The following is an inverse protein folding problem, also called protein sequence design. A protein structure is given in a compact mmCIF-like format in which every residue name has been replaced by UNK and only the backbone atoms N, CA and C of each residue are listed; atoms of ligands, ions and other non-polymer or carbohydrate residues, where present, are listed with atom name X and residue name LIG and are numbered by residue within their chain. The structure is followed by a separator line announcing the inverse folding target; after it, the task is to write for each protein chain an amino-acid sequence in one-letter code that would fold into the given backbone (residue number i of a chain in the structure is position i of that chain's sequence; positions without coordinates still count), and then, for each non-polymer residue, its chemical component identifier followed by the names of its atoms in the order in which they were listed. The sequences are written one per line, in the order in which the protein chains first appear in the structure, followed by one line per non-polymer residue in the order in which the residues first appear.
data_IF_980310249986
#
_entry.id   IF_980310249986
#
_cell.length_a   1.000
_cell.length_b   1.000
_cell.length_c   1.000
_cell.angle_alpha   90.00
_cell.angle_beta   90.00
_cell.angle_gamma   90.00
#
_symmetry.space_group_name_H-M   'P 1'
#
loop_
_entity.id
_entity.type
_entity.pdbx_description
1 polymer ?
#
# COMPACT_ATOMS: atom_id res chain seq x y z
N UNK A 1 -1.21 -10.61 -23.27
CA UNK A 1 -2.94 -10.18 -23.02
C UNK A 1 -3.05 -10.19 -21.89
N UNK A 2 -3.44 -7.94 -21.51
CA UNK A 2 -3.29 -7.81 -19.66
C UNK A 2 -4.36 -8.67 -19.23
N UNK A 3 -4.01 -9.13 -18.35
CA UNK A 3 -5.02 -10.22 -17.06
C UNK A 3 -6.25 -9.84 -16.95
N UNK A 4 -6.08 -8.12 -16.56
CA UNK A 4 -7.50 -7.48 -16.66
C UNK A 4 -7.21 -6.16 -17.18
N UNK A 5 -8.49 -6.08 -18.06
CA UNK A 5 -8.20 -4.43 -18.59
C UNK A 5 -8.53 -3.30 -17.93
N UNK A 6 -7.57 -2.50 -18.04
CA UNK A 6 -7.94 -1.41 -16.87
C UNK A 6 -9.14 -0.92 -16.69
N UNK A 7 -9.70 -0.61 -17.21
CA UNK A 7 -11.53 -0.49 -17.26
C UNK A 7 -12.01 -1.38 -15.99
N UNK A 8 -11.24 -2.57 -16.58
CA UNK A 8 -12.24 -3.75 -14.99
C UNK A 8 -11.88 -3.22 -14.01
N UNK A 9 -10.39 -3.56 -13.64
CA UNK A 9 -10.18 -3.17 -12.45
C UNK A 9 -10.52 -1.68 -11.68
N UNK A 10 -10.69 -1.11 -12.45
CA UNK A 10 -11.05 0.74 -12.15
C UNK A 10 -12.67 0.32 -11.50
N UNK A 11 -13.63 -0.67 -12.56
CA UNK A 11 -15.37 -1.10 -11.75
C UNK A 11 -14.96 -1.55 -10.53
N UNK A 12 -13.47 -2.53 -10.43
CA UNK A 12 -13.42 -3.35 -9.37
C UNK A 12 -13.55 -2.94 -7.95
N UNK A 13 -12.77 -1.38 -8.12
CA UNK A 13 -12.37 -1.14 -7.30
C UNK A 13 -14.07 0.23 -6.79
N UNK A 14 -14.24 0.66 -7.62
CA UNK A 14 -15.65 1.12 -7.15
C UNK A 14 -16.74 0.20 -6.67
N UNK A 15 -17.10 -1.06 -7.34
CA UNK A 15 -17.94 -2.10 -6.81
C UNK A 15 -17.73 -2.69 -5.63
N UNK A 16 -16.42 -2.47 -4.87
CA UNK A 16 -15.70 -2.94 -3.55
C UNK A 16 -16.30 -1.98 -2.54
N UNK A 17 -16.13 -0.26 -3.28
CA UNK A 17 -16.09 0.54 -2.66
C UNK A 17 -17.58 1.32 -1.97
N UNK A 18 -18.05 1.21 -2.76
CA UNK A 18 -19.52 1.99 -3.06
C UNK A 18 -20.57 1.69 -3.08
N UNK A 19 -21.93 1.48 -2.65
CA UNK A 19 -23.05 1.05 -2.61
C UNK A 19 -23.73 1.63 -4.72
N UNK A 20 -24.11 0.36 -4.61
CA UNK A 20 -25.07 0.04 -5.79
C UNK A 20 -25.99 1.22 -5.96
N UNK A 21 -27.12 1.60 -5.14
CA UNK A 21 -27.50 2.68 -5.19
C UNK A 21 -27.38 3.92 -5.77
N UNK A 22 -25.80 4.57 -4.67
CA UNK A 22 -25.00 6.05 -4.53
C UNK A 22 -23.76 5.99 -5.58
N UNK A 23 -23.17 4.62 -5.71
CA UNK A 23 -22.13 5.10 -6.54
C UNK A 23 -21.61 6.16 -7.37
N UNK A 24 -22.51 6.94 -7.58
CA UNK A 24 -22.21 7.49 -9.40
C UNK A 24 -22.12 8.93 -8.90
N UNK A 25 -23.20 9.27 -7.61
CA UNK A 25 -23.17 10.40 -7.00
C UNK A 25 -21.84 10.66 -5.79
N UNK A 26 -21.74 9.64 -4.92
CA UNK A 26 -20.64 9.49 -4.35
C UNK A 26 -19.44 9.88 -5.28
N UNK A 27 -18.93 9.66 -6.23
CA UNK A 27 -17.92 9.60 -7.38
C UNK A 27 -18.12 10.99 -7.73
N UNK A 28 -19.07 11.79 -8.12
CA UNK A 28 -19.62 12.87 -8.89
C UNK A 28 -19.10 13.91 -7.46
N UNK A 29 -19.59 13.60 -6.25
CA UNK A 29 -19.22 14.49 -4.86
C UNK A 29 -17.91 14.59 -4.54
N UNK A 30 -17.34 13.70 -4.98
CA UNK A 30 -15.59 13.47 -4.56
C UNK A 30 -14.57 13.96 -5.79
N UNK A 31 -15.06 14.22 -7.33
CA UNK A 31 -14.09 14.08 -8.45
C UNK A 31 -14.75 14.90 -8.75
N UNK A 32 -16.03 15.77 -8.98
CA UNK A 32 -16.66 17.11 -9.89
C UNK A 32 -16.71 17.02 -11.55
N UNK A 33 -16.26 15.32 -11.41
CA UNK A 33 -16.26 14.84 -12.64
C UNK A 33 -18.36 14.02 -12.84
N UNK A 34 -18.74 14.78 -14.30
CA UNK A 34 -20.53 14.42 -14.06
C UNK A 34 -20.23 13.44 -14.36
N UNK A 35 -21.73 13.09 -13.73
CA UNK A 35 -22.49 11.36 -13.70
C UNK A 35 -22.85 10.72 -14.97
N UNK A 36 -22.87 11.54 -15.68
CA UNK A 36 -23.18 10.70 -17.08
C UNK A 36 -21.76 10.02 -17.61
N UNK A 37 -20.17 11.02 -17.69
CA UNK A 37 -19.57 10.42 -17.84
C UNK A 37 -18.63 9.24 -16.96
N UNK A 38 -19.11 9.08 -15.47
CA UNK A 38 -19.02 8.08 -14.47
C UNK A 38 -19.73 6.98 -15.59
N UNK A 39 -21.02 7.05 -15.45
CA UNK A 39 -21.67 5.86 -16.34
C UNK A 39 -21.42 5.56 -17.94
N UNK A 40 -20.83 6.24 -18.64
CA UNK A 40 -19.95 5.85 -19.64
C UNK A 40 -19.36 5.33 -19.53
N UNK A 41 -18.30 5.54 -18.53
CA UNK A 41 -17.52 4.35 -18.41
C UNK A 41 -17.49 2.98 -18.06
N UNK A 42 -18.65 3.03 -16.78
CA UNK A 42 -19.36 2.25 -16.32
C UNK A 42 -19.63 1.17 -17.36
N UNK A 43 -20.80 1.51 -17.80
CA UNK A 43 -21.33 0.86 -19.05
C UNK A 43 -20.12 0.36 -20.44
N UNK A 44 -19.20 0.49 -20.44
CA UNK A 44 -18.24 0.59 -21.51
C UNK A 44 -18.35 1.46 -23.01
N UNK A 45 -19.33 2.36 -22.62
CA UNK A 45 -19.13 3.51 -23.52
C UNK A 45 -18.15 4.21 -23.85
N UNK A 46 -17.20 4.56 -23.00
CA UNK A 46 -15.78 5.25 -22.82
C UNK A 46 -14.73 4.55 -22.24
N UNK A 47 -13.64 4.50 -22.64
CA UNK A 47 -12.46 4.99 -21.59
C UNK A 47 -12.21 5.64 -20.46
N UNK A 48 -11.92 5.29 -19.55
CA UNK A 48 -11.81 6.40 -17.94
C UNK A 48 -10.32 7.16 -18.62
N UNK A 49 -10.67 7.84 -18.60
CA UNK A 49 -10.30 9.99 -18.47
C UNK A 49 -8.97 9.59 -17.45
N UNK A 50 -8.19 10.41 -17.62
CA UNK A 50 -7.34 10.54 -16.21
C UNK A 50 -7.85 11.01 -15.24
N UNK A 51 -8.49 12.00 -14.76
CA UNK A 51 -9.01 12.34 -13.98
C UNK A 51 -9.84 11.82 -13.09
N UNK A 52 -10.41 10.54 -13.81
CA UNK A 52 -11.47 9.35 -13.17
C UNK A 52 -9.99 8.66 -12.54
N UNK A 53 -8.97 8.46 -13.00
CA UNK A 53 -8.10 7.30 -12.65
C UNK A 53 -7.39 8.30 -11.25
N UNK A 54 -7.42 9.25 -11.39
CA UNK A 54 -6.62 9.98 -9.85
C UNK A 54 -7.96 10.07 -9.25
N UNK A 55 -9.16 10.32 -9.68
CA UNK A 55 -10.52 10.25 -8.38
C UNK A 55 -10.09 9.02 -7.45
N UNK A 56 -10.08 8.15 -8.39
CA UNK A 56 -10.18 6.64 -7.73
C UNK A 56 -8.85 6.21 -6.68
N UNK A 57 -7.77 6.67 -7.42
CA UNK A 57 -6.53 6.46 -6.64
C UNK A 57 -6.33 7.64 -5.71
N UNK A 58 -6.59 8.65 -5.53
CA UNK A 58 -7.03 9.43 -4.46
C UNK A 58 -8.08 9.50 -2.84
N UNK A 59 -9.12 8.63 -3.72
CA UNK A 59 -9.87 8.13 -2.96
C UNK A 59 -9.46 6.80 -2.24
N UNK A 60 -9.39 6.18 -2.39
CA UNK A 60 -8.69 4.63 -2.92
C UNK A 60 -7.41 4.06 -2.84
N UNK A 61 -6.17 5.08 -2.35
CA UNK A 61 -4.96 4.97 -2.47
C UNK A 61 -3.59 3.55 -2.00
N UNK A 62 -5.06 2.96 -1.81
CA UNK A 62 -4.26 1.16 -1.25
C UNK A 62 -4.50 0.83 -2.15
N UNK A 63 -5.18 0.73 -3.36
CA UNK A 63 -5.50 -0.12 -4.74
C UNK A 63 -4.70 0.98 -5.86
N UNK A 64 -4.41 2.29 -5.86
CA UNK A 64 -3.80 2.96 -6.97
C UNK A 64 -2.72 2.16 -7.51
N UNK A 65 -1.82 1.65 -6.78
CA UNK A 65 -0.75 0.93 -7.71
C UNK A 65 -0.98 -0.20 -8.76
N UNK A 66 -2.24 -1.38 -7.83
CA UNK A 66 -2.92 -1.91 -8.67
C UNK A 66 -3.65 -1.90 -10.11
N UNK A 67 -4.11 -0.80 -9.66
CA UNK A 67 -5.51 -0.34 -11.02
C UNK A 67 -4.41 0.41 -11.74
N UNK A 68 -3.31 0.68 -11.68
CA UNK A 68 -2.40 1.29 -12.90
C UNK A 68 -1.56 -0.11 -13.35
N UNK A 69 -0.65 -1.14 -12.83
CA UNK A 69 0.13 -1.98 -13.13
C UNK A 69 -0.72 -3.02 -13.22
N UNK A 70 -1.97 -3.37 -12.63
CA UNK A 70 -2.47 -4.99 -12.62
C UNK A 70 -1.83 -5.68 -11.36
N UNK A 71 -0.61 -5.66 -10.95
CA UNK A 71 0.32 -6.38 -9.67
C UNK A 71 0.22 -5.71 -8.54
N UNK A 72 -0.06 -6.57 -7.31
CA UNK A 72 -0.05 -6.22 -6.07
C UNK A 72 0.92 -5.90 -5.49
N UNK A 73 1.89 -5.11 -4.67
CA UNK A 73 2.85 -5.23 -3.54
C UNK A 73 2.31 -5.13 -2.65
N UNK A 74 1.92 -6.15 -1.29
CA UNK A 74 0.82 -6.35 -0.09
C UNK A 74 1.87 -5.97 0.89
N UNK A 75 3.23 -6.10 0.78
CA UNK A 75 4.46 -5.42 1.72
C UNK A 75 4.31 -4.26 1.93
N UNK A 76 4.02 -3.38 0.64
CA UNK A 76 4.05 -1.74 0.90
C UNK A 76 2.16 -1.65 0.98
N UNK A 77 1.54 -2.45 1.57
CA UNK A 77 -0.14 -2.72 1.55
C UNK A 77 -0.35 -1.83 0.21
N UNK A 78 0.11 -2.14 -0.87
CA UNK A 78 -0.75 -1.96 -2.10
C UNK A 78 -1.57 -3.46 -2.53
N UNK A 79 -2.76 -3.49 -2.70
CA UNK A 79 -3.31 -4.61 -2.79
C UNK A 79 -5.04 -4.33 -4.06
N UNK A 80 -5.37 -4.88 -4.13
CA UNK A 80 -6.25 -5.55 -5.02
C UNK A 80 -7.42 -5.44 -3.84
N UNK A 81 -8.67 -5.04 -4.77
CA UNK A 81 -10.10 -5.40 -3.93
C UNK A 81 -10.12 -6.63 -3.99
N UNK A 82 -11.03 -7.25 -2.86
CA UNK A 82 -11.50 -8.47 -2.04
C UNK A 82 -12.02 -9.06 -3.63
N UNK A 83 -13.38 -8.39 -4.28
CA UNK A 83 -14.13 -8.88 -5.29
C UNK A 83 -13.26 -8.71 -6.37
N UNK A 84 -12.52 -8.25 -6.25
CA UNK A 84 -11.63 -8.49 -8.32
C UNK A 84 -10.70 -9.83 -8.14
N UNK A 85 -11.30 -10.46 -9.66
CA UNK A 85 -10.05 -11.76 -9.94
C UNK A 85 -8.79 -11.08 -10.19
N UNK A 86 -7.82 -12.04 -9.08
CA UNK A 86 -6.84 -11.75 -9.51
C UNK A 86 -6.24 -12.94 -9.80
N UNK A 87 -5.35 -12.77 -11.41
CA UNK A 87 -4.33 -13.90 -11.54
C UNK A 87 -2.90 -13.45 -11.23
N UNK A 88 -2.86 -12.77 -10.21
CA UNK A 88 -1.42 -12.43 -9.21
C UNK A 88 -0.99 -13.59 -8.42
N UNK A 89 0.01 -14.34 -8.73
CA UNK A 89 0.38 -15.45 -7.59
C UNK A 89 0.44 -14.74 -6.29
N UNK A 90 0.38 -13.80 -5.97
CA UNK A 90 0.71 -13.38 -4.41
C UNK A 90 -0.85 -13.55 -3.73
N UNK A 91 -1.12 -14.27 -2.82
CA UNK A 91 -2.37 -14.35 -1.63
C UNK A 91 -2.79 -12.74 -1.61
N UNK A 92 -4.28 -12.69 -1.90
CA UNK A 92 -4.97 -11.24 -1.72
C UNK A 92 -4.66 -11.03 -0.50
N UNK A 93 -3.93 -9.60 0.07
CA UNK A 93 -3.88 -9.02 1.21
C UNK A 93 -5.58 -8.41 1.51
N UNK A 94 -5.69 -8.24 2.97
CA UNK A 94 -6.61 -7.52 3.79
C UNK A 94 -6.26 -5.60 3.64
N UNK A 95 -6.96 -5.21 2.98
CA UNK A 95 -6.95 -3.73 3.74
C UNK A 95 -6.08 -3.53 4.96
N UNK A 96 -5.34 -3.09 5.10
CA UNK A 96 -4.87 -2.07 6.40
C UNK A 96 -5.48 -0.90 6.57
N UNK A 97 -6.26 -0.48 7.71
CA UNK A 97 -6.99 0.89 7.64
C UNK A 97 -5.94 1.93 8.11
N UNK A 98 -4.56 1.21 9.00
CA UNK A 98 -3.26 2.26 9.38
C UNK A 98 -2.70 2.74 8.07
N UNK A 99 -2.18 1.80 7.09
CA UNK A 99 -1.72 2.38 5.58
C UNK A 99 -2.53 3.05 4.87
N UNK A 100 -3.70 3.01 4.99
CA UNK A 100 -4.82 3.79 4.30
C UNK A 100 -4.85 5.10 4.29
N UNK A 101 -4.85 5.51 6.18
CA UNK A 101 -4.93 6.37 6.78
C UNK A 101 -3.33 7.41 6.53
N UNK A 102 -2.33 6.22 6.59
CA UNK A 102 -0.89 7.22 6.32
C UNK A 102 -0.82 7.67 4.55
N UNK A 103 -1.43 6.94 3.53
CA UNK A 103 -1.92 7.29 1.90
C UNK A 103 -2.33 8.36 2.18
N UNK A 104 -3.49 8.35 2.34
CA UNK A 104 -4.49 9.75 2.71
C UNK A 104 -3.94 11.08 3.26
N UNK A 105 -3.08 11.19 4.46
CA UNK A 105 -2.61 12.06 5.08
C UNK A 105 -1.28 12.46 3.87
N UNK A 106 -0.78 11.71 3.63
CA UNK A 106 0.70 11.81 2.73
C UNK A 106 0.11 12.36 0.95
N UNK A 107 -1.11 12.05 0.93
CA UNK A 107 -1.79 12.64 -0.43
C UNK A 107 -2.71 14.01 -0.16
N UNK A 108 -2.78 14.30 0.99
CA UNK A 108 -3.74 15.61 1.60
C UNK A 108 -1.98 16.36 1.68
N UNK A 109 -1.21 15.89 1.99
CA UNK A 109 -0.29 17.00 2.54
C UNK A 109 0.34 17.38 1.14
N UNK A 110 0.93 16.42 0.08
CA UNK A 110 1.13 16.18 -1.43
C UNK A 110 0.20 17.56 -1.78
N UNK A 111 -1.23 17.76 -1.92
CA UNK A 111 -2.37 18.64 -2.44
C UNK A 111 -2.22 19.68 -1.97
N UNK A 112 -1.19 20.17 -1.16
CA UNK A 112 -1.15 21.47 0.48
C UNK A 112 -0.28 22.02 0.05
N UNK A 113 0.46 21.21 -1.01
CA UNK A 113 2.33 21.72 -1.18
C UNK A 113 1.75 23.26 -2.33
N UNK A 114 2.75 23.81 -1.91
CA UNK A 114 2.99 25.23 -3.04
C UNK A 114 3.30 24.51 -4.10
N UNK A 115 2.44 25.19 -5.11
CA UNK A 115 2.35 24.80 -6.64
C UNK A 115 3.67 25.37 -7.15
N UNK A 116 3.96 26.89 -6.48
CA UNK A 116 5.24 27.71 -6.86
C UNK A 116 6.45 26.69 -6.69
N UNK A 117 7.71 26.88 -7.35
CA UNK A 117 8.77 25.79 -7.07
C UNK A 117 9.64 26.89 -6.03
N UNK A 118 9.47 28.32 -6.03
CA UNK A 118 10.27 29.39 -5.40
C UNK A 118 9.80 29.30 -3.69
N UNK A 119 8.44 29.05 -3.80
CA UNK A 119 7.32 28.68 -2.17
C UNK A 119 7.71 27.67 -1.88
N UNK A 120 7.88 26.40 -2.78
CA UNK A 120 8.19 25.63 -2.19
C UNK A 120 9.43 25.00 -1.47
N UNK A 121 10.71 25.51 -2.13
CA UNK A 121 11.52 25.52 -1.82
C UNK A 121 11.68 26.61 -0.68
N UNK A 122 11.45 27.67 -0.39
CA UNK A 122 11.05 28.12 0.98
C UNK A 122 10.81 27.19 1.67
N UNK A 123 9.36 26.61 1.65
CA UNK A 123 8.65 25.72 2.83
C UNK A 123 9.92 24.70 3.09
N UNK A 124 10.58 24.52 2.44
CA UNK A 124 11.50 22.62 2.06
C UNK A 124 12.23 23.06 3.30
N UNK A 125 13.02 24.66 2.91
CA UNK A 125 14.25 24.69 3.83
C UNK A 125 13.69 25.39 5.01
N UNK A 126 12.33 25.90 5.35
CA UNK A 126 12.14 26.16 6.86
C UNK A 126 11.92 24.73 7.63
N UNK A 127 11.05 23.65 7.04
CA UNK A 127 11.09 22.60 7.53
C UNK A 127 12.51 21.83 7.76
N UNK A 128 13.23 22.06 7.08
CA UNK A 128 14.75 21.33 6.98
C UNK A 128 15.49 21.97 8.35
N UNK A 129 15.56 23.62 8.41
CA UNK A 129 15.82 23.93 9.71
C UNK A 129 15.15 24.10 10.93
N UNK A 130 14.10 23.66 10.72
CA UNK A 130 13.31 23.04 11.85
C UNK A 130 13.74 21.82 12.24
N UNK A 131 13.78 21.11 11.67
CA UNK A 131 14.60 19.67 11.61
C UNK A 131 15.54 19.52 12.46
N UNK A 132 16.71 20.10 11.83
CA UNK A 132 18.20 20.37 12.25
C UNK A 132 18.01 20.81 13.81
N UNK A 133 17.43 21.91 13.75
CA UNK A 133 17.46 22.24 15.76
C UNK A 133 16.50 21.32 16.65
N UNK A 134 15.48 20.95 15.97
CA UNK A 134 14.71 19.74 16.90
C UNK A 134 15.60 18.69 17.63
N UNK A 135 16.40 18.27 16.49
CA UNK A 135 17.62 17.47 16.38
C UNK A 135 18.54 17.66 17.36
N UNK A 136 19.41 18.96 16.94
CA UNK A 136 20.35 19.14 17.84
C UNK A 136 19.54 19.31 19.63
N UNK A 137 19.11 19.34 20.13
CA UNK A 137 17.86 19.92 21.31
C UNK A 137 18.19 17.68 21.56
N UNK A 138 18.62 17.34 21.06
CA UNK A 138 18.37 15.80 21.10
C UNK A 138 19.79 15.21 21.30
N UNK A 139 20.60 15.58 20.69
CA UNK A 139 22.09 15.19 19.94
C UNK A 139 23.05 15.70 20.65
N UNK A 140 23.82 14.06 20.92
CA UNK A 140 25.05 13.87 21.73
C UNK A 140 26.11 13.91 20.34
N UNK A 141 27.28 14.00 20.46
CA UNK A 141 28.09 13.67 18.93
C UNK A 141 27.94 12.14 18.38
N UNK A 142 27.68 10.78 19.25
CA UNK A 142 27.68 9.58 18.65
C UNK A 142 25.55 9.74 18.19
N UNK A 143 25.18 10.64 18.25
CA UNK A 143 24.10 10.88 17.29
C UNK A 143 24.06 11.24 16.13
N UNK A 144 24.93 12.13 16.26
CA UNK A 144 25.46 12.58 14.55
C UNK A 144 26.05 11.71 13.27
N UNK A 145 26.98 10.54 14.05
CA UNK A 145 27.83 9.63 12.88
C UNK A 145 26.00 8.66 12.99
N UNK A 146 25.27 8.80 13.57
CA UNK A 146 24.09 8.11 13.65
C UNK A 146 23.13 8.72 12.84
N UNK A 147 22.79 9.89 12.84
CA UNK A 147 22.44 10.67 11.45
C UNK A 147 22.30 10.46 10.15
N UNK A 148 24.02 10.78 9.93
CA UNK A 148 24.74 11.01 8.53
C UNK A 148 24.50 9.72 8.15
N UNK A 149 24.54 8.36 8.55
CA UNK A 149 24.05 6.92 8.17
C UNK A 149 23.08 7.08 7.88
N UNK A 150 22.09 7.78 8.78
CA UNK A 150 20.77 7.40 8.26
C UNK A 150 20.23 8.18 7.26
N UNK A 151 20.49 9.96 7.52
CA UNK A 151 20.46 9.98 6.16
C UNK A 151 20.77 9.62 4.83
N UNK A 152 22.03 8.39 4.35
CA UNK A 152 22.70 8.01 3.58
C UNK A 152 21.60 7.04 3.30
N UNK A 153 21.29 6.06 4.34
CA UNK A 153 20.56 4.86 4.30
C UNK A 153 19.13 5.46 3.35
N UNK A 154 18.32 6.16 4.11
CA UNK A 154 17.48 7.09 3.66
C UNK A 154 17.37 7.69 1.94
N UNK A 155 18.56 8.00 1.74
CA UNK A 155 18.65 8.44 0.10
C UNK A 155 19.13 7.33 -0.38
N UNK A 156 19.58 6.01 -0.07
CA UNK A 156 19.89 5.33 -0.93
C UNK A 156 18.44 4.17 -1.15
N UNK A 157 17.36 4.19 0.14
CA UNK A 157 16.03 3.76 -0.23
C UNK A 157 14.87 4.56 -0.28
N UNK A 158 15.26 5.64 -1.28
CA UNK A 158 14.45 6.54 -2.09
C UNK A 158 13.44 7.15 -1.02
N UNK A 159 13.64 6.84 0.35
CA UNK A 159 13.01 6.90 1.76
C UNK A 159 13.64 9.37 2.00
N UNK A 160 14.42 9.93 1.51
CA UNK A 160 14.35 10.92 1.74
C UNK A 160 14.01 11.67 1.68
N UNK A 161 12.57 12.06 1.35
CA UNK A 161 12.02 13.19 1.07
C UNK A 161 10.48 13.36 2.50
N UNK A 162 11.18 12.38 3.00
CA UNK A 162 10.28 12.32 4.86
C UNK A 162 10.45 13.77 5.30
N UNK A 163 11.26 14.54 5.28
CA UNK A 163 11.75 15.66 6.55
C UNK A 163 10.29 16.85 6.50
N UNK A 164 9.61 17.12 5.58
CA UNK A 164 8.67 17.53 5.72
C UNK A 164 7.57 17.40 6.81
N UNK A 165 7.51 16.18 6.74
CA UNK A 165 6.50 15.44 7.34
C UNK A 165 7.02 15.08 8.76
N UNK A 166 8.56 14.63 9.06
CA UNK A 166 8.94 13.93 9.80
C UNK A 166 9.11 14.08 11.06
N UNK A 167 7.98 15.89 11.17
CA UNK A 167 8.52 16.22 12.61
C UNK A 167 6.32 16.78 12.86
N UNK A 168 5.91 16.22 12.04
CA UNK A 168 4.27 16.48 12.01
C UNK A 168 3.90 15.43 13.03
N UNK A 169 3.42 15.99 14.31
CA UNK A 169 2.97 15.43 15.25
C UNK A 169 1.90 14.21 14.98
N UNK A 170 0.98 14.22 14.21
CA UNK A 170 0.16 13.68 13.49
C UNK A 170 0.56 12.68 12.68
N UNK A 171 1.35 12.99 11.74
CA UNK A 171 2.06 12.01 11.01
C UNK A 171 2.83 10.99 11.61
N UNK A 172 3.26 11.69 12.89
CA UNK A 172 4.12 10.36 13.73
C UNK A 172 3.12 9.61 14.54
N UNK A 173 2.57 9.97 14.71
CA UNK A 173 0.90 8.97 15.22
C UNK A 173 0.97 8.23 14.20
N UNK A 174 0.70 8.34 13.55
CA UNK A 174 -0.09 7.74 12.01
C UNK A 174 1.15 6.30 11.71
N UNK A 175 2.19 7.21 11.71
CA UNK A 175 3.48 5.70 11.49
C UNK A 175 4.33 4.94 12.62
N UNK A 176 3.58 5.28 13.84
CA UNK A 176 3.46 5.10 15.11
C UNK A 176 2.81 3.74 14.96
N UNK A 177 1.20 4.08 14.97
CA UNK A 177 0.09 3.10 14.86
C UNK A 177 0.77 1.64 13.97
N UNK A 178 0.48 2.49 12.77
CA UNK A 178 1.25 1.27 11.38
C UNK A 178 2.28 0.84 12.02
N UNK A 179 3.36 0.73 13.12
CA UNK A 179 4.51 0.25 12.84
C UNK A 179 3.88 -0.50 14.05
N UNK A 180 3.32 -0.31 15.36
CA UNK A 180 2.78 -1.70 16.19
C UNK A 180 1.97 -2.40 15.34
N UNK A 181 0.90 -2.10 14.63
CA UNK A 181 0.44 -2.79 14.04
C UNK A 181 1.19 -3.92 13.08
N UNK A 182 2.25 -3.39 12.35
CA UNK A 182 2.98 -4.41 11.78
C UNK A 182 3.57 -5.74 12.40
N UNK A 183 4.25 -4.79 14.13
CA UNK A 183 5.03 -5.68 14.53
C UNK A 183 3.97 -6.41 15.47
N UNK A 184 2.43 -6.62 15.60
CA UNK A 184 1.60 -7.50 16.03
C UNK A 184 1.46 -8.29 14.96
N UNK A 185 0.92 -8.53 13.85
CA UNK A 185 1.12 -8.90 12.47
C UNK A 185 2.20 -9.79 12.75
N UNK A 186 3.28 -9.28 12.79
CA UNK A 186 4.66 -10.25 12.20
C UNK A 186 4.32 -11.33 13.82
N UNK A 187 3.94 -11.09 15.03
CA UNK A 187 4.30 -11.88 16.23
C UNK A 187 3.46 -12.89 15.85
N UNK A 188 2.16 -12.62 15.36
CA UNK A 188 1.31 -12.95 15.00
C UNK A 188 1.64 -14.70 14.01
N UNK A 189 2.38 -13.76 12.96
CA UNK A 189 2.89 -14.77 12.01
C UNK A 189 3.26 -15.30 12.19
N UNK A 190 4.61 -15.04 12.83
CA UNK A 190 6.04 -15.54 13.26
C UNK A 190 5.83 -17.64 13.98
N UNK A 191 5.08 -17.19 14.26
CA UNK A 191 4.69 -18.93 15.18
C UNK A 191 4.45 -19.57 13.92
N UNK A 192 3.30 -19.39 12.87
CA UNK A 192 2.97 -20.20 11.58
C UNK A 192 4.54 -20.40 10.68
N UNK A 193 4.83 -19.58 10.74
CA UNK A 193 6.39 -19.14 9.55
C UNK A 193 7.46 -20.15 10.08
N UNK A 194 8.01 -19.90 11.30
CA UNK A 194 8.76 -20.79 11.89
C UNK A 194 8.24 -22.52 11.83
N UNK A 195 6.95 -22.51 12.15
CA UNK A 195 6.56 -23.94 12.24
C UNK A 195 6.22 -24.27 10.89
N UNK A 196 6.22 -23.81 9.85
CA UNK A 196 6.41 -23.94 8.40
C UNK A 196 7.81 -24.18 8.12
N UNK A 197 8.44 -23.04 8.17
CA UNK A 197 9.87 -23.09 8.03
C UNK A 197 10.32 -24.82 8.55
N UNK A 198 10.25 -24.70 9.68
CA UNK A 198 10.77 -26.27 10.29
C UNK A 198 10.14 -27.44 9.87
N UNK A 199 9.11 -27.37 9.75
CA UNK A 199 8.72 -28.87 9.40
C UNK A 199 8.36 -28.89 7.52
N UNK A 200 8.84 -27.75 7.22
CA UNK A 200 9.45 -27.76 5.81
C UNK A 200 11.21 -27.52 5.88
N UNK A 201 11.57 -28.57 6.61
CA UNK A 201 13.01 -29.17 6.22
C UNK A 201 13.58 -29.45 4.50
N UNK A 202 13.48 -27.86 4.30
CA UNK A 202 13.76 -27.82 2.67
C UNK A 202 15.21 -28.72 2.13
N UNK A 203 15.14 -29.90 1.98
CA UNK A 203 16.60 -30.44 0.83
C UNK A 203 16.40 -29.58 -0.15
N UNK A 204 17.98 -29.16 -0.14
CA UNK A 204 18.30 -28.31 -0.54
C UNK A 204 18.12 -28.32 -2.26
N UNK A 205 17.44 -29.91 -2.41
CA UNK A 205 17.54 -30.52 -4.28
C UNK A 205 16.06 -30.02 -4.24
N UNK A 206 15.52 -29.69 -3.66
CA UNK A 206 13.93 -29.42 -4.01
C UNK A 206 13.85 -28.16 -4.42
N UNK A 207 14.69 -27.18 -4.10
CA UNK A 207 14.58 -25.77 -4.83
C UNK A 207 15.13 -25.54 -6.25
N UNK A 208 15.19 -26.62 -6.43
CA UNK A 208 15.61 -27.04 -8.12
C UNK A 208 14.97 -27.50 -8.72
N UNK A 209 13.47 -27.58 -8.30
CA UNK A 209 12.24 -27.71 -8.77
C UNK A 209 11.11 -27.19 -8.21
N UNK A 210 10.75 -26.23 -8.86
CA UNK A 210 9.59 -25.64 -8.13
C UNK A 210 8.34 -26.00 -8.21
N UNK A 211 7.97 -27.43 -9.56
CA UNK A 211 6.45 -27.79 -9.85
C UNK A 211 6.84 -28.82 -8.85
N UNK A 212 7.66 -29.52 -8.50
CA UNK A 212 7.84 -30.37 -7.30
C UNK A 212 7.18 -30.03 -5.68
N UNK A 213 7.86 -28.80 -5.75
CA UNK A 213 8.26 -28.11 -4.39
C UNK A 213 6.46 -27.38 -4.05
N UNK A 214 5.13 -27.38 -5.01
CA UNK A 214 4.09 -26.63 -5.02
C UNK A 214 3.17 -27.99 -4.35
N UNK A 215 3.49 -29.22 -5.43
CA UNK A 215 3.25 -30.28 -5.09
C UNK A 215 2.78 -30.65 -3.36
N UNK A 216 4.16 -30.90 -3.45
CA UNK A 216 4.13 -31.23 -1.52
C UNK A 216 3.57 -30.33 -0.82
N UNK A 217 4.01 -29.14 -0.89
CA UNK A 217 3.05 -27.56 0.18
C UNK A 217 2.04 -28.23 0.20
N UNK A 218 1.10 -27.88 -1.17
CA UNK A 218 -0.30 -28.15 -1.41
C UNK A 218 -0.68 -29.59 -0.68
N UNK A 219 -0.26 -30.75 -1.21
CA UNK A 219 -0.70 -31.81 -0.58
C UNK A 219 -0.57 -32.30 0.92
N UNK A 220 0.67 -31.54 1.59
CA UNK A 220 0.46 -31.53 3.34
C UNK A 220 -0.34 -30.61 3.57
N UNK A 221 -0.86 -29.26 3.11
CA UNK A 221 -1.97 -28.44 3.13
C UNK A 221 -3.06 -29.43 3.45
N UNK A 222 -3.58 -29.84 2.12
CA UNK A 222 -4.90 -30.57 2.10
C UNK A 222 -5.06 -31.59 3.19
N UNK A 223 -4.38 -32.30 3.53
CA UNK A 223 -4.33 -33.37 3.64
C UNK A 223 -4.12 -33.26 5.67
N UNK A 224 -4.16 -31.87 5.91
CA UNK A 224 -4.24 -31.18 7.33
C UNK A 224 -6.03 -31.04 7.35
N UNK A 225 -6.75 -30.44 6.17
CA UNK A 225 -7.90 -30.08 5.94
C UNK A 225 -9.06 -31.24 6.67
N UNK A 226 -8.80 -32.57 5.95
CA UNK A 226 -9.46 -33.70 5.76
C UNK A 226 -9.36 -34.76 7.49
N UNK A 227 -8.55 -34.04 7.96
CA UNK A 227 -8.38 -34.54 10.01
C UNK A 227 -9.46 -33.88 10.86
N UNK A 228 -9.94 -32.41 10.21
CA UNK A 228 -11.12 -31.65 10.93
C UNK A 228 -12.70 -32.72 10.51
N UNK A 229 -12.58 -33.22 10.07
CA UNK A 229 -14.32 -33.06 9.43
C UNK A 229 -15.30 -34.78 10.02
N UNK A 230 -13.95 -35.29 10.87
CA UNK A 230 -14.52 -36.29 11.81
C UNK A 230 -14.57 -36.15 13.19
N UNK A 231 -15.64 -35.23 13.40
CA UNK A 231 -16.16 -35.17 15.33
C UNK A 231 -17.47 -34.47 15.35
#
# INVERSE_FOLDING_TARGET
MSMHPFSARLKAIIEAETDSRGRFNELVDVSQIPLDSWRSVWYGRQRPTVEMIEAVGQKWPQYAFWLVTGITDPERNHIAPATAASGYPVMRGVEQPWATREFRYLIAACNGEPTDDEERAVRRRQIQDAALLAMEKVISPAANVSYEKAMRAFGESGQHDFYPLALDPEYLSIRKARRDAEDQLRKDSFGWFDNVLASVKLDKRLLQNPKALLSKVFGSLFARQDDHQED
#
